data_IF_234859275649
#
_entry.id   IF_234859275649
#
_cell.length_a   1.000
_cell.length_b   1.000
_cell.length_c   1.000
_cell.angle_alpha   90.00
_cell.angle_beta   90.00
_cell.angle_gamma   90.00
#
_symmetry.space_group_name_H-M   'P 1'
#
loop_
_entity.id
_entity.type
_entity.pdbx_description
1 polymer ?
#
# COMPACT_ATOMS: atom_id res chain seq x y z
N UNK A 1 -10.22 5.73 -0.22
CA UNK A 1 -9.47 5.54 -1.16
C UNK A 1 -10.03 6.04 -2.25
N UNK A 2 -8.91 6.50 -3.52
CA UNK A 2 -9.38 7.58 -3.91
C UNK A 2 -9.12 7.45 -5.56
N UNK A 3 -8.41 6.31 -5.33
CA UNK A 3 -8.21 5.10 -6.45
C UNK A 3 -7.79 3.99 -6.26
N UNK A 4 -7.75 3.10 -7.57
CA UNK A 4 -7.69 1.36 -7.25
C UNK A 4 -7.65 0.89 -8.55
N UNK A 5 -6.19 0.30 -8.49
CA UNK A 5 -5.92 -0.45 -9.98
C UNK A 5 -5.32 -2.32 -9.75
N UNK A 6 -5.55 -2.86 -10.49
CA UNK A 6 -4.94 -4.04 -10.17
C UNK A 6 -4.00 -4.09 -11.39
N UNK A 7 -3.15 -5.25 -11.01
CA UNK A 7 -2.71 -5.97 -12.33
C UNK A 7 -2.93 -7.07 -12.45
N UNK A 8 -3.70 -6.89 -14.25
CA UNK A 8 -4.32 -8.11 -14.44
C UNK A 8 -3.31 -8.39 -15.86
N UNK A 9 -3.02 -10.09 -16.12
CA UNK A 9 -2.35 -10.40 -16.88
C UNK A 9 -0.98 -9.47 -17.69
N UNK A 10 -0.92 -8.88 -16.79
CA UNK A 10 0.54 -8.54 -16.73
C UNK A 10 0.26 -6.82 -17.15
N UNK A 11 -0.81 -6.20 -16.87
CA UNK A 11 -1.73 -5.15 -17.23
C UNK A 11 -1.77 -4.12 -16.36
N UNK A 12 -1.85 -3.22 -16.08
CA UNK A 12 -2.43 -2.08 -14.80
C UNK A 12 -3.95 -1.57 -15.46
N UNK A 13 -5.03 -2.29 -14.33
CA UNK A 13 -5.97 -1.47 -15.22
C UNK A 13 -6.41 -1.24 -14.12
N UNK A 14 -6.86 0.22 -14.54
CA UNK A 14 -7.79 0.94 -13.13
C UNK A 14 -9.12 0.81 -13.43
N UNK A 15 -9.74 0.79 -11.42
CA UNK A 15 -11.33 0.34 -12.14
C UNK A 15 -11.71 1.51 -11.06
N UNK A 16 -12.72 2.45 -11.99
CA UNK A 16 -13.79 3.68 -11.36
C UNK A 16 -14.02 3.33 -10.20
N UNK A 17 -13.73 4.18 -9.14
CA UNK A 17 -15.02 4.08 -7.91
C UNK A 17 -15.61 5.05 -7.49
N UNK A 18 -16.99 4.75 -7.33
CA UNK A 18 -17.90 5.49 -6.73
C UNK A 18 -17.50 5.82 -5.62
N UNK A 19 -17.08 4.29 -4.96
CA UNK A 19 -16.32 4.97 -3.30
C UNK A 19 -15.41 3.95 -3.00
N UNK A 20 -14.35 4.04 -2.17
CA UNK A 20 -13.60 3.08 -1.85
C UNK A 20 -12.72 3.34 -0.33
N UNK A 21 -12.86 1.76 0.51
CA UNK A 21 -12.48 2.42 2.03
C UNK A 21 -11.50 1.32 1.69
N UNK A 22 -10.34 1.82 3.00
CA UNK A 22 -8.92 1.06 3.24
C UNK A 22 -9.00 0.62 4.83
N UNK A 23 -9.33 -0.40 5.00
CA UNK A 23 -8.95 -0.60 6.26
C UNK A 23 -7.65 -1.30 7.21
N UNK A 24 -6.94 -0.74 7.76
CA UNK A 24 -5.50 -1.66 8.49
C UNK A 24 -6.01 -2.36 9.45
N UNK A 25 -6.41 -3.39 9.99
CA UNK A 25 -7.00 -4.70 10.97
C UNK A 25 -5.86 -4.62 12.05
N UNK A 26 -4.57 -4.43 11.98
CA UNK A 26 -3.36 -4.24 12.39
C UNK A 26 -3.47 -5.35 14.11
N UNK A 27 -3.89 -6.52 12.97
CA UNK A 27 -3.59 -7.89 13.75
C UNK A 27 -2.03 -8.57 13.21
N UNK A 28 -1.75 -9.52 14.31
CA UNK A 28 -0.01 -10.14 13.77
C UNK A 28 -0.16 -10.65 12.76
N UNK A 29 -0.68 -10.46 11.55
CA UNK A 29 -0.85 -10.81 10.16
C UNK A 29 -0.67 -9.80 9.45
N UNK A 30 -0.96 -8.47 10.29
CA UNK A 30 -0.83 -7.14 8.95
C UNK A 30 -1.36 -7.65 7.95
N UNK A 31 -2.90 -7.61 8.26
CA UNK A 31 -3.78 -7.70 7.08
C UNK A 31 -4.63 -6.16 6.64
N UNK A 32 -4.69 -5.75 5.58
CA UNK A 32 -5.83 -4.88 5.03
C UNK A 32 -6.58 -5.53 4.18
N UNK A 33 -7.95 -4.57 4.54
CA UNK A 33 -9.32 -4.90 3.97
C UNK A 33 -9.13 -3.78 3.15
N UNK A 34 -9.90 -3.75 1.54
CA UNK A 34 -9.76 -2.85 0.98
C UNK A 34 -11.56 -3.17 0.32
N UNK A 35 -12.38 -2.22 0.53
CA UNK A 35 -13.56 -2.61 -0.47
C UNK A 35 -13.84 -1.30 -1.56
N UNK A 36 -13.90 -2.18 -2.36
CA UNK A 36 -14.40 -1.15 -3.80
C UNK A 36 -15.37 -1.34 -4.53
N UNK A 37 -16.25 0.05 -3.89
CA UNK A 37 -17.56 0.57 -4.50
C UNK A 37 -17.33 0.85 -6.50
N UNK A 38 -18.10 0.01 -6.99
CA UNK A 38 -17.65 0.43 -8.44
C UNK A 38 -18.83 -0.65 -9.23
N UNK A 39 -18.66 0.16 -10.64
CA UNK A 39 -19.97 -0.09 -11.56
C UNK A 39 -19.85 -2.65 -12.06
N UNK A 40 -21.29 -2.56 -12.20
CA UNK A 40 -21.67 -3.77 -12.23
C UNK A 40 -21.10 -4.60 -13.04
N UNK A 41 -20.48 -3.73 -14.98
CA UNK A 41 -19.76 -4.38 -15.51
C UNK A 41 -18.04 -4.85 -15.24
N UNK A 42 -17.71 -5.12 -14.00
CA UNK A 42 -16.87 -5.72 -13.93
C UNK A 42 -16.94 -6.16 -12.89
N UNK A 43 -18.18 -7.16 -13.03
CA UNK A 43 -18.61 -8.10 -11.96
C UNK A 43 -17.77 -9.50 -11.81
N UNK A 44 -17.83 -9.50 -13.47
CA UNK A 44 -16.94 -11.37 -13.98
C UNK A 44 -15.62 -11.07 -13.59
N UNK A 45 -15.16 -10.15 -13.64
CA UNK A 45 -13.56 -10.03 -13.25
C UNK A 45 -13.30 -10.32 -11.68
N UNK A 46 -14.28 -9.40 -11.35
CA UNK A 46 -13.70 -10.13 -9.54
C UNK A 46 -14.59 -11.28 -9.08
N UNK A 47 -15.41 -11.65 -10.04
CA UNK A 47 -15.72 -13.10 -9.66
C UNK A 47 -14.91 -14.21 -9.95
N UNK A 48 -14.37 -14.09 -11.08
CA UNK A 48 -13.11 -14.77 -11.70
C UNK A 48 -12.36 -14.96 -10.72
N UNK A 49 -11.61 -14.26 -9.84
CA UNK A 49 -10.66 -13.99 -8.70
C UNK A 49 -11.04 -14.84 -7.69
N UNK A 50 -12.35 -14.40 -7.21
CA UNK A 50 -12.98 -15.37 -6.09
C UNK A 50 -12.99 -16.70 -6.70
N UNK A 51 -13.02 -16.93 -7.81
CA UNK A 51 -13.05 -18.93 -7.66
C UNK A 51 -11.69 -18.74 -7.89
N UNK A 52 -11.01 -18.22 -8.61
CA UNK A 52 -9.54 -18.72 -8.78
C UNK A 52 -8.50 -18.88 -7.28
N UNK A 53 -9.06 -17.34 -6.21
CA UNK A 53 -8.18 -17.40 -5.53
C UNK A 53 -6.72 -16.63 -5.08
N UNK A 54 -6.30 -16.28 -6.74
CA UNK A 54 -4.93 -15.49 -6.81
C UNK A 54 -5.13 -14.73 -6.62
N UNK A 55 -3.16 -14.19 -5.95
CA UNK A 55 -3.09 -13.34 -5.54
C UNK A 55 -2.59 -12.41 -6.06
N UNK A 56 -3.14 -11.37 -6.07
CA UNK A 56 -3.28 -9.95 -7.04
C UNK A 56 -2.13 -9.13 -6.63
N UNK A 57 -1.63 -8.35 -7.60
CA UNK A 57 -1.03 -6.95 -7.00
C UNK A 57 -1.98 -6.02 -7.70
N UNK A 58 -2.26 -4.77 -5.98
CA UNK A 58 -3.23 -4.07 -6.64
C UNK A 58 -2.17 -2.47 -6.01
N UNK A 59 -2.78 -1.39 -6.17
CA UNK A 59 -2.57 0.19 -6.39
C UNK A 59 -3.34 0.72 -5.75
N UNK A 60 -3.42 1.27 -4.61
CA UNK A 60 -4.53 2.33 -4.24
C UNK A 60 -3.63 3.57 -3.94
N UNK A 61 -4.84 4.32 -3.95
CA UNK A 61 -3.88 5.64 -3.55
C UNK A 61 -5.35 6.39 -2.10
N UNK A 62 -4.67 6.46 -1.22
CA UNK A 62 -5.75 6.35 0.14
C UNK A 62 -5.74 7.40 0.57
N UNK A 63 -5.62 8.85 0.40
CA UNK A 63 -5.88 9.92 1.00
C UNK A 63 -5.96 11.29 -0.19
N UNK A 64 -4.23 11.71 -0.19
CA UNK A 64 -4.31 12.54 -1.43
C UNK A 64 -4.25 11.91 -2.81
N UNK A 65 -4.66 13.11 -3.86
CA UNK A 65 -4.43 12.83 -5.27
C UNK A 65 -2.81 12.75 -5.84
N UNK A 66 -2.16 13.26 -4.84
CA UNK A 66 -0.54 13.24 -5.32
C UNK A 66 0.12 12.35 -4.46
N UNK A 67 -0.96 11.73 -3.29
CA UNK A 67 0.02 10.59 -2.94
C UNK A 67 0.47 9.24 -3.79
N UNK A 68 1.64 8.41 -3.43
CA UNK A 68 2.24 7.62 -4.69
C UNK A 68 0.91 7.18 -4.07
N UNK A 69 0.97 5.73 -4.87
CA UNK A 69 -0.19 4.53 -5.04
C UNK A 69 0.54 3.65 -3.81
N UNK A 70 -0.07 3.08 -2.89
CA UNK A 70 0.25 2.18 -2.27
C UNK A 70 0.26 0.80 -2.39
N UNK A 71 1.28 -0.13 -2.68
CA UNK A 71 1.06 -1.25 -3.31
C UNK A 71 0.45 -2.42 -2.28
N UNK A 72 -0.24 -3.33 -2.79
CA UNK A 72 -0.56 -4.23 -2.27
C UNK A 72 -0.96 -5.75 -2.59
N UNK A 73 -0.42 -6.72 -2.39
CA UNK A 73 -0.90 -7.76 -2.40
C UNK A 73 -2.21 -8.26 -1.77
N UNK A 74 -3.52 -8.73 -2.59
CA UNK A 74 -4.62 -8.38 -2.53
C UNK A 74 -5.12 -10.47 -3.07
N UNK A 75 -6.36 -10.68 -2.55
CA UNK A 75 -6.92 -11.51 -3.04
C UNK A 75 -7.98 -11.05 -2.83
N UNK A 76 -8.92 -11.41 -3.85
CA UNK A 76 -10.42 -11.19 -3.96
C UNK A 76 -11.36 -11.92 -2.99
N UNK A 77 -11.81 -11.33 -1.88
CA UNK A 77 -12.66 -12.36 -1.24
C UNK A 77 -13.95 -12.77 -1.36
N UNK A 78 -14.82 -11.27 -1.16
CA UNK A 78 -16.29 -11.49 -1.78
C UNK A 78 -16.55 -10.85 -2.74
N UNK A 79 -17.66 -10.49 -2.80
CA UNK A 79 -18.48 -9.61 -4.34
C UNK A 79 -19.84 -9.55 -3.96
N UNK A 80 -20.58 -8.29 -3.55
CA UNK A 80 -21.95 -8.07 -2.96
C UNK A 80 -22.83 -7.54 -4.16
N UNK A 81 -23.57 -7.79 -4.77
CA UNK A 81 -24.63 -6.68 -5.87
C UNK A 81 -25.35 -5.70 -5.16
N UNK A 82 -25.16 -4.73 -5.43
CA UNK A 82 -25.97 -3.07 -4.76
C UNK A 82 -26.88 -2.56 -6.24
N UNK A 83 -27.78 -3.34 -6.65
CA UNK A 83 -28.56 -3.11 -7.77
C UNK A 83 -27.34 -2.72 -9.20
N UNK A 84 -26.99 -1.92 -9.77
CA UNK A 84 -26.34 -1.70 -10.98
C UNK A 84 -24.81 -0.95 -10.54
N UNK A 85 -24.87 -2.09 -9.15
CA UNK A 85 -22.99 -1.11 -8.44
C UNK A 85 -22.68 -3.15 -7.93
N UNK A 86 -21.35 -3.07 -8.16
CA UNK A 86 -20.91 -3.95 -7.18
C UNK A 86 -20.21 -3.22 -5.64
N UNK A 87 -19.72 -4.04 -4.47
CA UNK A 87 -19.48 -4.06 -3.79
C UNK A 87 -18.18 -5.07 -3.32
N UNK A 88 -17.15 -4.81 -3.63
CA UNK A 88 -15.78 -5.70 -3.78
C UNK A 88 -14.97 -6.10 -2.36
N UNK A 89 -15.10 -6.67 -1.37
CA UNK A 89 -14.28 -7.22 -0.40
C UNK A 89 -12.67 -7.75 -1.08
N UNK A 90 -11.80 -6.61 -0.73
CA UNK A 90 -10.36 -7.47 -1.16
C UNK A 90 -9.66 -7.44 -0.08
N UNK A 91 -8.65 -8.53 0.60
CA UNK A 91 -7.95 -8.71 1.52
C UNK A 91 -6.88 -8.95 1.01
N UNK A 92 -5.94 -8.47 1.92
CA UNK A 92 -3.99 -8.73 1.93
C UNK A 92 -3.13 -8.12 2.44
N UNK A 93 -2.02 -7.32 1.74
CA UNK A 93 -0.78 -7.18 3.11
C UNK A 93 -0.22 -5.92 1.94
N UNK A 94 0.30 -5.26 2.80
CA UNK A 94 1.31 -3.95 2.18
C UNK A 94 2.08 -4.74 2.21
N UNK A 95 2.70 -4.82 0.13
CA UNK A 95 3.66 -5.01 -0.18
C UNK A 95 5.00 -3.93 0.35
N UNK A 96 6.40 -4.28 1.21
CA UNK A 96 7.04 -3.80 1.82
C UNK A 96 7.68 -2.80 0.86
N UNK A 97 7.74 -1.54 0.88
CA UNK A 97 7.81 -0.34 -0.01
C UNK A 97 9.78 -0.12 0.76
N UNK A 98 10.11 -1.34 0.74
CA UNK A 98 11.68 -1.31 1.40
C UNK A 98 12.60 -0.28 0.30
N UNK A 99 12.45 -0.30 -1.24
CA UNK A 99 13.50 0.49 -1.61
C UNK A 99 13.27 1.73 -1.56
N UNK A 100 11.76 1.97 -1.78
CA UNK A 100 11.80 3.82 -1.59
C UNK A 100 12.09 3.95 -0.03
N UNK A 101 11.83 3.24 1.30
CA UNK A 101 12.32 3.46 2.20
C UNK A 101 13.84 3.55 2.76
N UNK A 102 14.46 2.93 1.86
CA UNK A 102 15.84 2.59 1.67
C UNK A 102 16.70 4.05 1.19
N UNK A 103 16.05 4.56 0.10
CA UNK A 103 16.37 5.48 -0.55
C UNK A 103 15.98 6.41 0.33
N UNK A 104 15.05 6.61 0.72
CA UNK A 104 14.71 8.36 1.58
C UNK A 104 15.72 8.02 2.78
N UNK A 105 15.74 6.90 3.81
CA UNK A 105 16.53 6.74 4.90
C UNK A 105 18.28 7.15 4.04
N UNK A 106 18.48 6.59 3.59
CA UNK A 106 20.14 6.79 2.98
C UNK A 106 19.75 8.53 2.60
N UNK A 107 19.09 9.35 1.60
CA UNK A 107 18.97 10.44 1.61
C UNK A 107 19.33 11.40 2.83
N UNK A 108 18.32 10.82 3.52
CA UNK A 108 18.29 11.30 5.17
C UNK A 108 19.66 11.51 5.50
N UNK A 109 20.11 10.19 5.78
CA UNK A 109 21.88 10.19 6.42
C UNK A 109 22.60 11.14 5.82
N UNK A 110 22.27 11.47 4.64
CA UNK A 110 23.90 11.68 4.10
C UNK A 110 23.17 13.32 3.77
N UNK A 111 21.98 14.12 4.33
CA UNK A 111 21.80 14.98 4.66
C UNK A 111 22.10 15.76 6.20
N UNK A 112 22.16 14.68 7.03
CA UNK A 112 22.45 15.00 8.43
C UNK A 112 24.21 14.72 8.30
N UNK A 113 25.06 14.72 6.80
CA UNK A 113 26.46 14.89 7.17
C UNK A 113 26.93 12.90 7.86
N UNK A 114 26.36 12.31 7.79
CA UNK A 114 26.81 10.72 7.95
C UNK A 114 27.83 10.40 6.99
N UNK A 115 28.77 9.77 6.73
CA UNK A 115 29.39 9.24 6.02
C UNK A 115 30.55 7.86 6.34
N UNK A 116 30.80 7.22 5.60
CA UNK A 116 31.43 6.06 5.66
C UNK A 116 30.89 5.51 6.86
N UNK A 117 31.54 4.72 7.95
CA UNK A 117 31.32 3.32 8.34
C UNK A 117 29.99 4.31 9.61
N UNK A 118 29.99 5.71 9.71
CA UNK A 118 28.85 5.83 10.40
C UNK A 118 27.35 5.93 9.59
N UNK A 119 27.81 6.43 8.28
CA UNK A 119 26.41 5.87 7.17
C UNK A 119 26.08 4.38 7.56
N UNK A 120 27.00 3.61 7.33
CA UNK A 120 26.47 2.40 7.32
C UNK A 120 25.46 1.78 8.21
N UNK A 121 26.23 2.10 9.80
CA UNK A 121 25.70 1.61 10.66
C UNK A 121 24.44 2.42 10.74
N UNK A 122 24.45 3.83 10.47
CA UNK A 122 23.13 4.20 10.52
C UNK A 122 22.19 3.69 9.89
N UNK A 123 22.51 3.53 8.67
CA UNK A 123 21.45 3.41 7.54
C UNK A 123 20.88 1.68 8.03
N UNK A 124 21.53 0.60 8.53
CA UNK A 124 21.83 -0.82 9.02
C UNK A 124 20.55 -0.61 10.25
N UNK A 125 21.10 0.30 10.77
CA UNK A 125 20.07 0.61 12.17
C UNK A 125 18.58 0.64 11.69
N UNK A 126 18.39 2.04 10.68
CA UNK A 126 17.18 2.27 10.13
C UNK A 126 16.22 0.83 9.67
N UNK A 127 17.08 0.76 8.70
CA UNK A 127 16.51 -0.45 8.41
C UNK A 127 15.95 -1.89 8.80
N UNK A 128 16.31 -1.97 9.70
CA UNK A 128 16.37 -2.78 11.01
C UNK A 128 14.57 -2.31 11.80
N UNK A 129 14.88 -1.11 12.25
CA UNK A 129 13.67 -0.81 12.93
C UNK A 129 12.41 0.02 12.10
N UNK A 130 12.48 -0.44 10.81
CA UNK A 130 11.84 0.27 9.95
C UNK A 130 10.01 0.14 10.75
N UNK A 131 9.50 1.06 10.87
CA UNK A 131 8.14 1.67 11.21
C UNK A 131 7.27 0.93 10.35
N UNK A 132 5.73 0.92 11.13
CA UNK A 132 4.82 0.64 10.48
C UNK A 132 4.18 1.61 9.22
N UNK A 133 3.66 1.83 8.40
CA UNK A 133 3.44 2.95 7.41
C UNK A 133 2.79 4.11 7.94
N UNK A 134 2.36 3.96 8.98
CA UNK A 134 1.79 5.32 9.81
C UNK A 134 2.64 6.13 10.48
N UNK A 135 3.63 5.21 10.94
CA UNK A 135 4.58 5.81 12.08
C UNK A 135 5.66 6.67 11.17
N UNK A 136 6.29 5.57 9.69
CA UNK A 136 6.69 5.77 8.81
C UNK A 136 6.42 7.69 8.46
N UNK A 137 5.10 7.53 8.07
CA UNK A 137 4.08 8.79 7.11
C UNK A 137 4.81 10.19 8.39
N UNK A 138 4.03 9.66 9.34
CA UNK A 138 4.73 10.89 10.64
C UNK A 138 5.88 11.23 10.75
N UNK A 139 6.95 9.99 10.42
CA UNK A 139 8.47 10.39 10.79
C UNK A 139 8.93 10.85 9.83
N UNK A 140 8.28 10.78 8.90
CA UNK A 140 8.75 11.39 7.50
C UNK A 140 8.39 12.94 7.02
N UNK A 141 7.25 13.07 7.87
CA UNK A 141 7.04 14.89 8.13
C UNK A 141 8.26 15.20 9.27
N UNK A 142 8.66 14.39 10.15
CA UNK A 142 9.48 14.73 11.35
C UNK A 142 10.81 14.98 10.52
N UNK A 143 10.70 14.20 10.17
CA UNK A 143 12.71 13.46 9.24
C UNK A 143 13.62 14.60 9.21
N UNK A 144 13.27 15.73 8.83
CA UNK A 144 13.96 17.04 8.61
C UNK A 144 14.69 17.36 9.71
N UNK A 145 14.29 16.74 11.08
CA UNK A 145 14.38 16.73 12.09
C UNK A 145 15.42 15.64 12.66
N UNK A 146 15.27 14.74 12.60
CA UNK A 146 15.83 14.04 12.70
C UNK A 146 16.36 12.54 13.29
N UNK A 147 16.77 12.50 13.77
CA UNK A 147 17.28 11.22 14.30
C UNK A 147 15.58 10.19 14.45
N UNK A 148 14.76 10.43 14.52
CA UNK A 148 13.55 9.83 14.47
C UNK A 148 13.56 8.48 13.48
N UNK A 149 14.56 8.53 12.65
CA UNK A 149 14.54 7.46 12.16
C UNK A 149 15.13 6.43 12.99
N UNK A 150 15.78 6.14 13.64
CA UNK A 150 16.34 5.47 14.75
C UNK A 150 15.14 5.18 15.89
#
# INVERSE_FOLDING_TARGET
MLSFDLFLDGENKNFPLIDGIIINQENSHQTWVLEVYTSSEYREVFNDYIVSGELLEARAVISLPDNEPAPFSVVVHSLTDIGDKISVLLKGRLKAQRKKYAEQLLSNLLKNGLRNDELLEAFEKGMRERPSLKERNEKLENLQGSDKLT
#
